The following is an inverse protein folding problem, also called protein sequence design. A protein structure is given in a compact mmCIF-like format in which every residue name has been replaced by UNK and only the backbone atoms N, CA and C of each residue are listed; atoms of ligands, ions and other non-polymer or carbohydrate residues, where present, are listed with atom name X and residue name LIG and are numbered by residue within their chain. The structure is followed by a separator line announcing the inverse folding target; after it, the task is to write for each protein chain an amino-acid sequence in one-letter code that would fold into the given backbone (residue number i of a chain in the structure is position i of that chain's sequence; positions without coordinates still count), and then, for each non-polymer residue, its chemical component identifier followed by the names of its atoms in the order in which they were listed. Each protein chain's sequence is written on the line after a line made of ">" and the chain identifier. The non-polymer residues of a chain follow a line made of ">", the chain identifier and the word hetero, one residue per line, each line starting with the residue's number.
data_IF_984100395995
#
_entry.id   IF_984100395995
#
_cell.length_a   1.000
_cell.length_b   1.000
_cell.length_c   1.000
_cell.angle_alpha   90.00
_cell.angle_beta   90.00
_cell.angle_gamma   90.00
#
_symmetry.space_group_name_H-M   'P 1'
#
loop_
_entity.id
_entity.type
_entity.pdbx_description
1 polymer ?
2 polymer ?
3 polymer ?
4 non-polymer ?
5 non-polymer ?
6 water ?
#
loop_
_entity_poly.entity_id
_entity_poly.type
_entity_poly.pdbx_seq_one_letter_code
_entity_poly.pdbx_strand_id
1 'polydeoxyribonucleotide' '(DT)(DC)(DA)(DA)(DA)(DA)(DC)(DG)(DT)(DC)(DG)(DT)(DA)(DC)(DG)(DC)(DA)(DG)(DT)(DT)(DT)(DT)(DG)(DA)' ?
2 'polydeoxyribonucleotide' '(DT)(DC)(DA)(DA)(DA)(DA)(DC)(DT)(DG)(DC)(DG)(DT)(DA)(DC)(DG)(DA)(DC)(DG)(DT)(DT)(DT)(DT)(DG)(DA)' ?
#
# COMPACT_ATOMS: atom_id res chain seq x y z
N UNK C 1 16.97 -12.80 -19.30
CA UNK C 1 16.04 -12.08 -18.43
C UNK C 1 15.70 -12.87 -17.20
N UNK C 2 15.90 -12.26 -16.04
CA UNK C 2 15.65 -12.91 -14.77
C UNK C 2 14.14 -13.14 -14.58
N UNK C 3 13.80 -14.32 -14.07
CA UNK C 3 12.43 -14.73 -13.83
C UNK C 3 12.15 -14.80 -12.32
N UNK C 4 11.08 -14.16 -11.88
CA UNK C 4 10.85 -13.96 -10.45
C UNK C 4 9.87 -14.97 -9.87
N UNK C 5 10.09 -15.29 -8.61
CA UNK C 5 9.25 -16.23 -7.89
C UNK C 5 7.84 -15.65 -7.70
N UNK C 6 6.84 -16.48 -7.94
CA UNK C 6 5.44 -16.07 -7.95
C UNK C 6 4.94 -15.56 -6.61
N UNK C 7 5.39 -16.16 -5.51
CA UNK C 7 5.00 -15.67 -4.21
C UNK C 7 5.55 -14.26 -3.94
N UNK C 8 6.74 -14.00 -4.46
CA UNK C 8 7.33 -12.68 -4.32
C UNK C 8 6.51 -11.68 -5.14
N UNK C 9 6.15 -12.05 -6.37
CA UNK C 9 5.37 -11.17 -7.24
C UNK C 9 3.99 -10.85 -6.64
N UNK C 10 3.35 -11.86 -6.07
CA UNK C 10 2.03 -11.68 -5.47
C UNK C 10 2.05 -10.64 -4.37
N UNK C 11 2.93 -10.84 -3.39
CA UNK C 11 3.06 -9.92 -2.27
C UNK C 11 3.40 -8.55 -2.81
N UNK C 12 4.30 -8.51 -3.76
CA UNK C 12 4.80 -7.22 -4.19
C UNK C 12 3.71 -6.45 -4.94
N UNK C 13 2.88 -7.15 -5.72
CA UNK C 13 1.83 -6.49 -6.45
C UNK C 13 0.87 -5.82 -5.46
N UNK C 14 0.53 -6.55 -4.42
CA UNK C 14 -0.28 -6.00 -3.35
C UNK C 14 0.37 -4.76 -2.77
N UNK C 15 1.68 -4.82 -2.53
CA UNK C 15 2.34 -3.67 -1.92
C UNK C 15 2.41 -2.51 -2.91
N UNK C 16 2.67 -2.83 -4.17
CA UNK C 16 2.72 -1.83 -5.22
C UNK C 16 1.36 -1.12 -5.38
N UNK C 17 0.26 -1.88 -5.42
CA UNK C 17 -1.06 -1.26 -5.51
C UNK C 17 -1.31 -0.36 -4.30
N UNK C 18 -0.68 -0.67 -3.17
CA UNK C 18 -0.77 0.15 -1.98
C UNK C 18 0.07 1.45 -2.00
N UNK C 19 1.39 1.30 -2.10
CA UNK C 19 2.34 2.43 -1.90
C UNK C 19 3.23 2.68 -3.12
N UNK C 20 2.99 1.94 -4.20
CA UNK C 20 3.79 2.09 -5.40
C UNK C 20 3.22 3.13 -6.35
N UNK C 21 3.93 3.35 -7.44
CA UNK C 21 3.53 4.34 -8.42
C UNK C 21 4.13 3.93 -9.75
N UNK C 22 3.28 3.83 -10.77
CA UNK C 22 3.71 3.53 -12.13
C UNK C 22 3.50 4.79 -12.96
N UNK C 23 4.61 5.43 -13.33
CA UNK C 23 4.59 6.83 -13.78
C UNK C 23 5.17 7.01 -15.19
N UNK C 24 4.45 7.76 -16.01
CA UNK C 24 4.88 8.06 -17.38
C UNK C 24 4.84 9.57 -17.55
N UNK C 25 5.88 10.11 -18.20
CA UNK C 25 5.99 11.56 -18.30
C UNK C 25 6.50 12.03 -19.65
N UNK C 26 6.07 13.23 -20.01
CA UNK C 26 6.54 13.94 -21.17
C UNK C 26 7.34 15.11 -20.64
N UNK C 27 8.66 15.04 -20.71
CA UNK C 27 9.46 16.10 -20.10
C UNK C 27 9.98 17.07 -21.16
N UNK C 28 9.61 18.36 -21.04
CA UNK C 28 10.15 19.40 -21.92
C UNK C 28 11.67 19.49 -21.80
N UNK C 29 12.36 19.06 -22.85
CA UNK C 29 13.82 19.05 -22.91
C UNK C 29 14.26 19.25 -24.36
N UNK C 30 14.86 20.40 -24.64
CA UNK C 30 15.07 20.80 -26.02
C UNK C 30 16.24 20.08 -26.69
N UNK C 31 17.05 19.38 -25.89
CA UNK C 31 18.12 18.56 -26.44
C UNK C 31 17.58 17.31 -27.14
N UNK C 32 16.26 17.14 -27.08
CA UNK C 32 15.59 15.98 -27.70
C UNK C 32 14.96 16.36 -29.05
N UNK C 33 15.00 15.42 -29.99
CA UNK C 33 14.53 15.64 -31.36
C UNK C 33 13.10 16.19 -31.44
N UNK C 34 12.25 15.80 -30.50
CA UNK C 34 10.90 16.33 -30.47
C UNK C 34 10.70 17.24 -29.28
N UNK C 35 11.81 17.78 -28.78
CA UNK C 35 11.81 18.72 -27.67
C UNK C 35 11.26 18.15 -26.36
N UNK C 36 11.07 16.83 -26.31
CA UNK C 36 10.58 16.16 -25.10
C UNK C 36 11.17 14.76 -24.92
N UNK C 37 11.45 14.40 -23.67
CA UNK C 37 11.80 13.03 -23.33
C UNK C 37 10.55 12.24 -22.91
N UNK C 38 10.43 11.01 -23.39
CA UNK C 38 9.54 10.05 -22.79
C UNK C 38 10.20 9.42 -21.58
N UNK C 39 9.64 9.67 -20.40
CA UNK C 39 10.16 9.11 -19.16
C UNK C 39 9.18 8.13 -18.48
N UNK C 40 9.68 6.94 -18.20
CA UNK C 40 8.92 5.90 -17.52
C UNK C 40 9.57 5.53 -16.17
N UNK C 41 8.81 5.60 -15.09
CA UNK C 41 9.36 5.31 -13.75
C UNK C 41 8.48 4.38 -12.93
N UNK C 42 9.07 3.29 -12.44
CA UNK C 42 8.41 2.51 -11.40
C UNK C 42 8.97 2.92 -10.03
N UNK C 43 8.07 3.29 -9.14
CA UNK C 43 8.48 3.85 -7.86
C UNK C 43 7.77 3.19 -6.66
N UNK C 44 8.52 2.91 -5.60
CA UNK C 44 7.91 2.49 -4.34
C UNK C 44 8.38 3.41 -3.23
N UNK C 45 7.43 4.09 -2.60
CA UNK C 45 7.75 5.09 -1.59
C UNK C 45 7.55 4.53 -0.19
N UNK C 46 8.41 4.97 0.73
CA UNK C 46 8.27 4.60 2.14
C UNK C 46 9.07 5.53 3.05
N UNK C 47 8.55 5.72 4.26
CA UNK C 47 9.27 6.42 5.34
C UNK C 47 10.70 5.89 5.47
N UNK C 48 11.67 6.79 5.52
CA UNK C 48 13.09 6.42 5.53
C UNK C 48 13.44 5.50 6.70
N UNK C 49 12.73 5.66 7.80
CA UNK C 49 12.87 4.76 8.93
C UNK C 49 12.68 3.28 8.53
N UNK C 50 12.01 3.03 7.40
CA UNK C 50 11.76 1.67 6.93
C UNK C 50 12.46 1.37 5.59
N UNK C 51 13.43 2.21 5.28
CA UNK C 51 14.41 2.03 4.21
C UNK C 51 14.84 0.58 3.89
N UNK C 52 14.93 -0.26 4.92
CA UNK C 52 15.44 -1.60 4.74
C UNK C 52 14.54 -2.33 3.74
N UNK C 53 13.26 -1.99 3.78
CA UNK C 53 12.25 -2.62 2.93
C UNK C 53 12.58 -2.31 1.48
N UNK C 54 12.83 -1.03 1.21
CA UNK C 54 13.16 -0.60 -0.12
C UNK C 54 14.51 -1.16 -0.58
N UNK C 55 15.47 -1.18 0.34
CA UNK C 55 16.80 -1.71 0.03
C UNK C 55 16.74 -3.21 -0.29
N UNK C 56 15.83 -3.92 0.37
CA UNK C 56 15.64 -5.31 -0.02
C UNK C 56 15.07 -5.45 -1.45
N UNK C 57 14.20 -4.53 -1.89
CA UNK C 57 13.67 -4.63 -3.23
C UNK C 57 14.80 -4.60 -4.22
N UNK C 58 15.82 -3.78 -3.93
CA UNK C 58 16.98 -3.71 -4.79
C UNK C 58 17.65 -5.11 -4.91
N UNK C 59 17.83 -5.79 -3.78
CA UNK C 59 18.35 -7.14 -3.77
C UNK C 59 17.44 -8.09 -4.57
N UNK C 60 16.15 -8.11 -4.22
CA UNK C 60 15.20 -9.08 -4.81
C UNK C 60 14.85 -8.83 -6.29
N UNK C 61 14.73 -7.59 -6.70
CA UNK C 61 14.44 -7.35 -8.11
C UNK C 61 15.76 -7.39 -8.88
N UNK C 62 16.85 -7.13 -8.17
CA UNK C 62 18.19 -7.24 -8.73
C UNK C 62 18.60 -6.09 -9.60
N UNK C 63 17.91 -4.97 -9.49
CA UNK C 63 18.18 -3.80 -10.34
C UNK C 63 17.43 -2.64 -9.69
N UNK C 64 17.71 -1.41 -10.09
CA UNK C 64 17.12 -0.24 -9.47
C UNK C 64 17.88 0.24 -8.25
N UNK C 65 17.50 1.40 -7.72
CA UNK C 65 18.23 1.94 -6.59
C UNK C 65 17.30 2.63 -5.64
N UNK C 66 17.85 3.06 -4.51
CA UNK C 66 17.05 3.74 -3.52
C UNK C 66 17.62 5.15 -3.30
N UNK C 67 16.75 6.14 -3.28
CA UNK C 67 17.22 7.47 -2.93
C UNK C 67 16.45 7.92 -1.68
N UNK C 68 17.11 8.71 -0.85
CA UNK C 68 16.50 9.20 0.37
C UNK C 68 16.31 10.70 0.28
N UNK C 69 15.09 11.21 0.34
CA UNK C 69 14.95 12.67 0.37
C UNK C 69 14.35 13.17 1.71
N UNK C 70 15.06 12.86 2.79
CA UNK C 70 14.65 13.32 4.10
C UNK C 70 13.78 12.33 4.84
N UNK C 71 12.52 12.68 5.05
CA UNK C 71 11.65 11.81 5.84
C UNK C 71 11.17 10.57 5.06
N UNK C 72 11.15 10.61 3.73
CA UNK C 72 10.73 9.43 3.00
C UNK C 72 11.81 8.98 2.07
N UNK C 73 11.69 7.75 1.61
CA UNK C 73 12.62 7.23 0.62
C UNK C 73 11.85 6.58 -0.51
N UNK C 74 12.54 6.37 -1.62
CA UNK C 74 11.99 5.73 -2.81
C UNK C 74 12.91 4.65 -3.38
N UNK C 75 12.32 3.50 -3.68
CA UNK C 75 12.90 2.60 -4.65
C UNK C 75 12.49 3.10 -6.07
N UNK C 76 13.48 3.27 -6.94
CA UNK C 76 13.31 3.75 -8.31
C UNK C 76 13.75 2.72 -9.33
N UNK C 77 12.89 2.41 -10.31
CA UNK C 77 13.35 1.61 -11.46
C UNK C 77 13.01 2.34 -12.77
N UNK C 78 14.03 2.78 -13.50
CA UNK C 78 13.87 3.57 -14.72
C UNK C 78 14.35 2.90 -16.01
N UNK C 79 15.42 2.10 -15.91
CA UNK C 79 16.02 1.43 -17.07
C UNK C 79 14.97 0.63 -17.84
N UNK C 80 14.73 1.08 -19.07
CA UNK C 80 13.63 0.61 -19.89
C UNK C 80 13.60 -0.90 -20.03
N UNK C 81 14.77 -1.52 -20.13
CA UNK C 81 14.82 -2.95 -20.42
C UNK C 81 14.50 -3.84 -19.21
N UNK C 82 15.17 -3.62 -18.06
CA UNK C 82 14.71 -4.37 -16.87
C UNK C 82 13.29 -3.98 -16.41
N UNK C 83 12.87 -2.75 -16.68
CA UNK C 83 11.51 -2.33 -16.33
C UNK C 83 10.50 -3.23 -17.03
N UNK C 84 10.73 -3.48 -18.32
CA UNK C 84 9.87 -4.31 -19.16
C UNK C 84 9.80 -5.75 -18.64
N UNK C 85 10.96 -6.38 -18.41
CA UNK C 85 11.00 -7.72 -17.80
C UNK C 85 10.23 -7.78 -16.50
N UNK C 86 10.46 -6.80 -15.61
CA UNK C 86 9.82 -6.75 -14.30
C UNK C 86 8.32 -6.56 -14.39
N UNK C 87 7.88 -5.53 -15.11
CA UNK C 87 6.45 -5.23 -15.19
C UNK C 87 5.68 -6.31 -15.94
N UNK C 88 6.34 -7.04 -16.84
CA UNK C 88 5.70 -8.16 -17.54
C UNK C 88 5.30 -9.25 -16.54
N UNK C 89 6.19 -9.63 -15.64
CA UNK C 89 5.84 -10.65 -14.66
C UNK C 89 4.96 -10.15 -13.52
N UNK C 90 4.99 -8.86 -13.24
CA UNK C 90 4.23 -8.37 -12.10
C UNK C 90 2.79 -8.17 -12.48
N UNK C 91 2.59 -7.65 -13.70
CA UNK C 91 1.29 -7.17 -14.17
C UNK C 91 0.09 -8.11 -13.95
N UNK C 92 0.28 -9.43 -14.14
CA UNK C 92 -0.91 -10.27 -13.92
C UNK C 92 -1.46 -10.24 -12.49
N UNK C 93 -0.68 -9.75 -11.53
CA UNK C 93 -1.15 -9.83 -10.15
C UNK C 93 -1.58 -8.48 -9.62
N UNK C 94 -1.37 -7.44 -10.41
CA UNK C 94 -1.83 -6.10 -10.03
C UNK C 94 -3.34 -6.00 -10.18
N UNK C 95 -3.97 -5.25 -9.29
CA UNK C 95 -5.43 -5.12 -9.30
C UNK C 95 -5.88 -3.67 -9.41
N UNK C 96 -5.00 -2.74 -9.08
CA UNK C 96 -5.33 -1.32 -9.13
C UNK C 96 -4.50 -0.61 -10.18
N UNK C 97 -3.35 -1.19 -10.51
CA UNK C 97 -2.41 -0.54 -11.40
C UNK C 97 -2.09 -1.40 -12.62
N UNK C 98 -2.89 -2.44 -12.84
CA UNK C 98 -2.73 -3.32 -14.00
C UNK C 98 -2.76 -2.58 -15.35
N UNK C 99 -3.66 -1.61 -15.47
CA UNK C 99 -3.78 -0.88 -16.71
C UNK C 99 -2.57 0.01 -16.95
N UNK C 100 -2.18 0.78 -15.93
CA UNK C 100 -0.96 1.58 -16.03
C UNK C 100 0.21 0.71 -16.49
N UNK C 101 0.34 -0.47 -15.90
CA UNK C 101 1.49 -1.32 -16.17
C UNK C 101 1.50 -1.79 -17.63
N UNK C 102 0.36 -2.30 -18.10
CA UNK C 102 0.21 -2.72 -19.49
C UNK C 102 0.42 -1.56 -20.47
N UNK C 103 -0.05 -0.37 -20.11
CA UNK C 103 0.23 0.81 -20.93
C UNK C 103 1.73 1.16 -20.98
N UNK C 104 2.42 1.06 -19.84
CA UNK C 104 3.85 1.43 -19.82
C UNK C 104 4.62 0.44 -20.67
N UNK C 105 4.14 -0.80 -20.66
CA UNK C 105 4.79 -1.93 -21.29
C UNK C 105 4.79 -1.76 -22.81
N UNK C 106 3.70 -1.21 -23.35
CA UNK C 106 3.62 -1.10 -24.78
C UNK C 106 4.13 0.27 -25.23
N UNK C 107 4.24 1.23 -24.31
CA UNK C 107 5.00 2.44 -24.62
C UNK C 107 6.46 2.06 -24.87
N UNK C 108 6.96 1.14 -24.06
CA UNK C 108 8.34 0.67 -24.17
C UNK C 108 8.61 0.02 -25.53
N UNK C 109 7.67 -0.80 -26.00
CA UNK C 109 7.84 -1.55 -27.24
C UNK C 109 7.84 -0.64 -28.47
N UNK C 110 6.94 0.34 -28.46
CA UNK C 110 6.77 1.25 -29.57
C UNK C 110 7.71 2.43 -29.50
N UNK C 111 8.58 2.43 -28.49
CA UNK C 111 9.50 3.55 -28.27
C UNK C 111 10.51 3.75 -29.43
N UNK C 112 11.04 2.65 -29.99
CA UNK C 112 11.91 2.89 -31.16
C UNK C 112 11.18 3.53 -32.34
N UNK C 113 10.03 2.98 -32.74
CA UNK C 113 9.29 3.50 -33.88
C UNK C 113 8.72 4.90 -33.63
N UNK C 114 8.72 5.35 -32.38
CA UNK C 114 8.20 6.68 -32.05
C UNK C 114 9.30 7.73 -32.22
N UNK C 115 10.53 7.25 -32.34
CA UNK C 115 11.66 8.09 -32.71
C UNK C 115 11.50 8.50 -34.17
N UNK C 116 10.92 7.59 -34.96
CA UNK C 116 10.69 7.75 -36.39
C UNK C 116 9.78 8.94 -36.73
N UNK C 117 8.55 8.93 -36.22
CA UNK C 117 7.52 9.84 -36.68
C UNK C 117 6.98 10.72 -35.58
N UNK C 118 6.74 12.00 -35.91
CA UNK C 118 6.09 12.95 -34.99
C UNK C 118 4.67 12.51 -34.67
N UNK C 119 4.07 11.80 -35.61
CA UNK C 119 2.71 11.32 -35.45
C UNK C 119 2.70 10.09 -34.55
N UNK C 120 3.64 9.19 -34.79
CA UNK C 120 3.79 8.00 -33.96
C UNK C 120 4.22 8.40 -32.54
N UNK C 121 4.97 9.50 -32.44
CA UNK C 121 5.41 10.04 -31.17
C UNK C 121 4.23 10.65 -30.40
N UNK C 122 3.26 11.19 -31.12
CA UNK C 122 2.10 11.78 -30.46
C UNK C 122 1.13 10.68 -30.03
N UNK C 123 1.03 9.63 -30.83
CA UNK C 123 0.19 8.50 -30.46
C UNK C 123 0.63 7.91 -29.12
N UNK C 124 1.94 7.71 -29.01
CA UNK C 124 2.56 7.20 -27.81
C UNK C 124 2.31 8.14 -26.63
N UNK C 125 2.42 9.44 -26.88
CA UNK C 125 2.15 10.44 -25.86
C UNK C 125 0.70 10.41 -25.39
N UNK C 126 -0.19 9.86 -26.21
CA UNK C 126 -1.59 9.73 -25.83
C UNK C 126 -1.69 8.69 -24.73
N UNK C 127 -0.94 7.62 -24.90
CA UNK C 127 -0.88 6.53 -23.93
C UNK C 127 -0.40 7.06 -22.58
N UNK C 128 0.57 7.97 -22.60
CA UNK C 128 1.00 8.63 -21.39
C UNK C 128 -0.16 9.41 -20.76
N UNK C 129 -0.99 10.05 -21.58
CA UNK C 129 -2.21 10.71 -21.04
C UNK C 129 -3.05 9.72 -20.24
N UNK C 130 -3.19 8.51 -20.76
CA UNK C 130 -4.08 7.52 -20.17
C UNK C 130 -3.53 7.00 -18.84
N UNK C 131 -2.23 6.76 -18.78
CA UNK C 131 -1.58 6.38 -17.52
C UNK C 131 -1.87 7.39 -16.41
N UNK C 132 -1.72 8.67 -16.72
CA UNK C 132 -1.99 9.75 -15.76
C UNK C 132 -3.47 9.86 -15.38
N UNK C 133 -4.35 9.48 -16.30
CA UNK C 133 -5.79 9.52 -15.97
C UNK C 133 -6.08 8.44 -14.93
N UNK C 134 -5.56 7.25 -15.17
CA UNK C 134 -5.66 6.17 -14.20
C UNK C 134 -4.98 6.46 -12.84
N UNK C 135 -3.97 7.33 -12.79
CA UNK C 135 -3.37 7.63 -11.49
C UNK C 135 -4.16 8.74 -10.78
N UNK C 136 -3.82 9.02 -9.53
CA UNK C 136 -4.43 10.14 -8.81
C UNK C 136 -3.65 11.42 -9.11
N UNK C 137 -3.58 11.76 -10.39
CA UNK C 137 -2.81 12.91 -10.88
C UNK C 137 -3.37 14.24 -10.40
N UNK C 138 -2.49 15.14 -9.97
CA UNK C 138 -2.92 16.39 -9.36
C UNK C 138 -2.10 17.61 -9.80
N UNK C 139 -0.92 17.42 -10.37
CA UNK C 139 -0.05 18.56 -10.69
C UNK C 139 0.61 18.43 -12.06
N UNK C 140 -0.07 17.78 -12.99
CA UNK C 140 0.47 17.56 -14.33
C UNK C 140 0.40 18.84 -15.18
N UNK C 141 1.40 19.01 -16.05
CA UNK C 141 1.49 20.19 -16.91
C UNK C 141 1.65 19.80 -18.37
N UNK C 142 2.69 19.03 -18.66
CA UNK C 142 3.02 18.68 -20.03
C UNK C 142 2.23 17.49 -20.52
N UNK C 143 1.33 17.73 -21.47
CA UNK C 143 0.45 16.69 -21.98
C UNK C 143 0.85 16.32 -23.40
N UNK C 144 0.14 15.35 -23.99
CA UNK C 144 0.38 14.96 -25.37
C UNK C 144 -0.08 16.05 -26.31
N UNK C 145 -0.80 17.01 -25.74
CA UNK C 145 -1.29 18.10 -26.55
C UNK C 145 -0.34 19.29 -26.48
N UNK C 146 0.35 19.42 -25.34
CA UNK C 146 1.48 20.36 -25.24
C UNK C 146 2.53 20.04 -26.30
N UNK C 147 2.72 18.75 -26.55
CA UNK C 147 3.68 18.32 -27.54
C UNK C 147 3.18 18.68 -28.94
N UNK C 148 1.86 18.68 -29.13
CA UNK C 148 1.31 18.89 -30.45
C UNK C 148 1.51 20.36 -30.80
N UNK C 149 1.17 21.25 -29.86
CA UNK C 149 1.28 22.70 -30.06
C UNK C 149 2.72 23.20 -30.10
N UNK C 150 3.66 22.27 -30.04
CA UNK C 150 5.08 22.62 -30.11
C UNK C 150 5.65 22.02 -31.41
N UNK C 151 5.15 20.85 -31.80
CA UNK C 151 5.54 20.26 -33.07
C UNK C 151 4.95 21.03 -34.26
N UNK C 152 3.94 21.85 -33.98
CA UNK C 152 3.30 22.66 -35.00
C UNK C 152 4.12 23.90 -35.32
N UNK C 153 4.69 24.52 -34.29
CA UNK C 153 5.65 25.59 -34.50
C UNK C 153 6.89 25.01 -35.19
N UNK C 154 6.72 24.69 -36.48
CA UNK C 154 7.75 24.02 -37.28
C UNK C 154 7.30 23.94 -38.75
N UNK D 1 -15.94 -20.67 10.82
CA UNK D 1 -14.49 -20.61 10.69
C UNK D 1 -14.02 -21.10 9.31
N UNK D 2 -13.43 -20.21 8.52
CA UNK D 2 -13.11 -20.52 7.13
C UNK D 2 -11.63 -20.34 6.82
N UNK D 3 -11.18 -21.03 5.77
CA UNK D 3 -9.77 -21.01 5.36
C UNK D 3 -9.60 -20.24 4.05
N UNK D 4 -8.48 -19.50 3.94
CA UNK D 4 -8.31 -18.59 2.80
C UNK D 4 -7.28 -19.08 1.81
N UNK D 5 -7.57 -18.87 0.52
CA UNK D 5 -6.59 -19.13 -0.52
C UNK D 5 -5.29 -18.37 -0.26
N UNK D 6 -4.18 -19.11 -0.27
CA UNK D 6 -2.87 -18.57 0.02
C UNK D 6 -2.44 -17.47 -0.96
N UNK D 7 -2.83 -17.58 -2.23
CA UNK D 7 -2.48 -16.57 -3.22
C UNK D 7 -3.22 -15.28 -2.96
N UNK D 8 -4.39 -15.40 -2.35
CA UNK D 8 -5.16 -14.24 -1.95
C UNK D 8 -4.55 -13.61 -0.69
N UNK D 9 -3.99 -14.45 0.18
CA UNK D 9 -3.43 -13.98 1.43
C UNK D 9 -2.13 -13.24 1.18
N UNK D 10 -1.37 -13.73 0.21
CA UNK D 10 -0.10 -13.12 -0.15
C UNK D 10 -0.31 -11.71 -0.71
N UNK D 11 -1.15 -11.61 -1.75
CA UNK D 11 -1.47 -10.33 -2.33
C UNK D 11 -1.96 -9.37 -1.26
N UNK D 12 -2.90 -9.84 -0.44
CA UNK D 12 -3.51 -8.99 0.56
C UNK D 12 -2.52 -8.51 1.63
N UNK D 13 -1.53 -9.33 1.94
CA UNK D 13 -0.55 -8.96 2.95
C UNK D 13 0.28 -7.79 2.44
N UNK D 14 0.62 -7.82 1.17
CA UNK D 14 1.34 -6.73 0.54
C UNK D 14 0.49 -5.47 0.58
N UNK D 15 -0.78 -5.59 0.19
CA UNK D 15 -1.64 -4.42 0.19
C UNK D 15 -1.85 -3.88 1.60
N UNK D 16 -2.03 -4.77 2.59
CA UNK D 16 -2.19 -4.36 3.98
C UNK D 16 -0.92 -3.63 4.49
N UNK D 17 0.26 -4.18 4.22
CA UNK D 17 1.52 -3.51 4.57
C UNK D 17 1.61 -2.11 3.93
N UNK D 18 0.93 -1.90 2.81
CA UNK D 18 0.94 -0.61 2.15
C UNK D 18 -0.05 0.38 2.75
N UNK D 19 -1.34 0.04 2.64
CA UNK D 19 -2.46 0.95 2.96
C UNK D 19 -3.32 0.45 4.11
N UNK D 20 -2.95 -0.67 4.69
CA UNK D 20 -3.68 -1.22 5.82
C UNK D 20 -3.25 -0.64 7.15
N UNK D 21 -4.03 -0.96 8.18
CA UNK D 21 -3.74 -0.52 9.53
C UNK D 21 -4.26 -1.52 10.56
N UNK D 22 -3.37 -1.94 11.46
CA UNK D 22 -3.73 -2.84 12.56
C UNK D 22 -3.68 -2.06 13.86
N UNK D 23 -4.86 -1.75 14.40
CA UNK D 23 -5.01 -0.72 15.42
C UNK D 23 -5.52 -1.29 16.73
N UNK D 24 -4.83 -0.95 17.83
CA UNK D 24 -5.30 -1.32 19.17
C UNK D 24 -5.50 -0.08 20.03
N UNK D 25 -6.65 0.00 20.68
CA UNK D 25 -6.95 1.17 21.47
C UNK D 25 -7.41 0.85 22.88
N UNK D 26 -7.24 1.84 23.75
CA UNK D 26 -7.78 1.81 25.09
C UNK D 26 -8.74 2.98 25.14
N UNK D 27 -10.03 2.70 25.18
CA UNK D 27 -11.00 3.79 25.12
C UNK D 27 -11.58 4.10 26.49
N UNK D 28 -11.34 5.33 26.98
CA UNK D 28 -12.01 5.85 28.18
C UNK D 28 -13.53 5.77 28.05
N UNK D 29 -14.10 4.78 28.74
CA UNK D 29 -15.54 4.56 28.71
C UNK D 29 -16.00 4.14 30.12
N UNK D 30 -16.84 4.94 30.77
CA UNK D 30 -17.14 4.66 32.21
C UNK D 30 -17.94 3.38 32.38
N UNK D 31 -18.51 2.89 31.30
CA UNK D 31 -19.52 1.84 31.42
C UNK D 31 -18.85 0.47 31.61
N UNK D 32 -17.52 0.44 31.60
CA UNK D 32 -16.77 -0.81 31.68
C UNK D 32 -16.23 -0.98 33.08
N UNK D 33 -15.96 -2.24 33.45
CA UNK D 33 -15.43 -2.56 34.77
C UNK D 33 -14.22 -1.69 35.11
N UNK D 34 -13.20 -1.73 34.27
CA UNK D 34 -11.98 -0.97 34.55
C UNK D 34 -12.01 0.40 33.90
N UNK D 35 -13.21 0.87 33.56
CA UNK D 35 -13.40 2.22 33.03
C UNK D 35 -12.73 2.44 31.67
N UNK D 36 -12.46 1.34 30.96
CA UNK D 36 -11.83 1.42 29.64
C UNK D 36 -12.24 0.25 28.75
N UNK D 37 -12.53 0.53 27.48
CA UNK D 37 -12.70 -0.55 26.51
C UNK D 37 -11.37 -0.87 25.81
N UNK D 38 -11.05 -2.15 25.73
CA UNK D 38 -9.97 -2.65 24.88
C UNK D 38 -10.48 -2.86 23.46
N UNK D 39 -10.01 -2.04 22.54
CA UNK D 39 -10.54 -2.06 21.20
C UNK D 39 -9.50 -2.51 20.17
N UNK D 40 -9.86 -3.51 19.37
CA UNK D 40 -9.01 -4.01 18.31
C UNK D 40 -9.67 -3.78 16.92
N UNK D 41 -8.93 -3.20 15.98
CA UNK D 41 -9.46 -2.94 14.63
C UNK D 41 -8.46 -3.23 13.52
N UNK D 42 -8.85 -4.06 12.58
CA UNK D 42 -8.14 -4.18 11.32
C UNK D 42 -8.82 -3.31 10.27
N UNK D 43 -8.06 -2.49 9.56
CA UNK D 43 -8.69 -1.58 8.65
C UNK D 43 -7.88 -1.36 7.37
N UNK D 44 -8.60 -1.20 6.27
CA UNK D 44 -7.97 -0.91 4.99
C UNK D 44 -8.61 0.34 4.38
N UNK D 45 -7.79 1.34 4.14
CA UNK D 45 -8.28 2.64 3.66
C UNK D 45 -8.07 2.79 2.16
N UNK D 46 -8.98 3.50 1.51
CA UNK D 46 -8.82 3.81 0.10
C UNK D 46 -9.79 4.92 -0.28
N UNK D 47 -9.33 5.80 -1.16
CA UNK D 47 -10.19 6.76 -1.86
C UNK D 47 -11.55 6.14 -2.25
N UNK D 48 -12.64 6.83 -1.93
CA UNK D 48 -13.99 6.28 -2.17
C UNK D 48 -14.20 5.94 -3.65
N UNK D 49 -13.62 6.72 -4.55
CA UNK D 49 -13.60 6.33 -5.93
C UNK D 49 -13.27 4.83 -6.13
N UNK D 50 -12.35 4.27 -5.31
CA UNK D 50 -12.02 2.84 -5.44
C UNK D 50 -12.72 1.94 -4.41
N UNK D 51 -13.85 2.37 -3.86
CA UNK D 51 -14.68 1.54 -2.98
C UNK D 51 -14.95 0.11 -3.50
N UNK D 52 -14.93 -0.06 -4.81
CA UNK D 52 -15.18 -1.37 -5.38
C UNK D 52 -14.17 -2.39 -4.90
N UNK D 53 -12.93 -1.95 -4.73
CA UNK D 53 -11.85 -2.79 -4.24
C UNK D 53 -12.14 -3.24 -2.80
N UNK D 54 -12.59 -2.31 -1.98
CA UNK D 54 -12.95 -2.62 -0.62
C UNK D 54 -14.15 -3.54 -0.58
N UNK D 55 -15.12 -3.34 -1.50
CA UNK D 55 -16.29 -4.26 -1.57
C UNK D 55 -15.80 -5.69 -1.74
N UNK D 56 -14.82 -5.86 -2.61
CA UNK D 56 -14.28 -7.18 -2.84
C UNK D 56 -13.70 -7.80 -1.56
N UNK D 57 -13.02 -6.99 -0.76
CA UNK D 57 -12.51 -7.47 0.52
C UNK D 57 -13.60 -8.08 1.37
N UNK D 58 -14.68 -7.35 1.60
CA UNK D 58 -15.81 -7.90 2.33
C UNK D 58 -16.22 -9.25 1.74
N UNK D 59 -16.52 -9.29 0.45
CA UNK D 59 -16.86 -10.55 -0.23
C UNK D 59 -15.83 -11.64 0.05
N UNK D 60 -14.54 -11.35 -0.16
CA UNK D 60 -13.52 -12.39 -0.09
C UNK D 60 -13.10 -12.77 1.33
N UNK D 61 -13.25 -11.85 2.28
CA UNK D 61 -12.91 -12.17 3.66
C UNK D 61 -14.16 -12.76 4.32
N UNK D 62 -15.31 -12.34 3.82
CA UNK D 62 -16.58 -12.94 4.18
C UNK D 62 -17.19 -12.30 5.40
N UNK D 63 -16.49 -11.32 5.95
CA UNK D 63 -16.90 -10.70 7.19
C UNK D 63 -16.29 -9.29 7.23
N UNK D 64 -16.85 -8.39 8.03
CA UNK D 64 -16.44 -7.00 8.00
C UNK D 64 -17.40 -6.17 7.16
N UNK D 65 -17.10 -4.89 7.01
CA UNK D 65 -17.97 -4.01 6.25
C UNK D 65 -17.21 -2.78 5.78
N UNK D 66 -17.80 -2.07 4.83
CA UNK D 66 -17.22 -0.84 4.32
C UNK D 66 -17.96 0.37 4.87
N UNK D 67 -17.22 1.39 5.32
CA UNK D 67 -17.80 2.64 5.76
C UNK D 67 -17.26 3.80 4.93
N UNK D 68 -18.11 4.74 4.54
CA UNK D 68 -17.69 5.94 3.82
C UNK D 68 -17.52 7.12 4.76
N UNK D 69 -16.59 8.02 4.41
CA UNK D 69 -16.40 9.26 5.15
C UNK D 69 -15.88 10.35 4.20
N UNK D 70 -16.80 11.03 3.51
CA UNK D 70 -16.39 12.00 2.51
C UNK D 70 -15.61 11.37 1.37
N UNK D 71 -14.37 11.80 1.20
CA UNK D 71 -13.58 11.38 0.05
C UNK D 71 -12.91 10.01 0.23
N UNK D 72 -12.96 9.49 1.45
CA UNK D 72 -12.23 8.28 1.78
C UNK D 72 -13.16 7.18 2.30
N UNK D 73 -12.84 5.93 2.01
CA UNK D 73 -13.59 4.80 2.58
C UNK D 73 -12.72 3.81 3.35
N UNK D 74 -13.35 2.94 4.13
CA UNK D 74 -12.62 1.97 4.93
C UNK D 74 -13.26 0.61 4.99
N UNK D 75 -12.49 -0.41 4.65
CA UNK D 75 -12.84 -1.75 5.08
C UNK D 75 -12.45 -1.88 6.55
N UNK D 76 -13.36 -2.44 7.34
CA UNK D 76 -13.22 -2.51 8.78
C UNK D 76 -13.57 -3.90 9.28
N UNK D 77 -12.66 -4.48 10.06
CA UNK D 77 -12.95 -5.75 10.73
C UNK D 77 -12.61 -5.61 12.20
N UNK D 78 -13.65 -5.67 13.05
CA UNK D 78 -13.49 -5.42 14.49
C UNK D 78 -13.89 -6.60 15.38
N UNK D 79 -14.69 -7.52 14.84
CA UNK D 79 -15.22 -8.63 15.63
C UNK D 79 -14.12 -9.62 16.00
N UNK D 80 -13.93 -9.81 17.29
CA UNK D 80 -12.76 -10.50 17.82
C UNK D 80 -12.52 -11.88 17.26
N UNK D 81 -13.56 -12.69 17.07
CA UNK D 81 -13.32 -14.07 16.66
C UNK D 81 -13.02 -14.20 15.16
N UNK D 82 -13.79 -13.49 14.30
CA UNK D 82 -13.35 -13.49 12.89
C UNK D 82 -12.00 -12.78 12.70
N UNK D 83 -11.71 -11.77 13.52
CA UNK D 83 -10.43 -11.09 13.45
C UNK D 83 -9.32 -12.08 13.70
N UNK D 84 -9.52 -12.97 14.68
CA UNK D 84 -8.51 -13.94 15.07
C UNK D 84 -8.28 -14.93 13.94
N UNK D 85 -9.36 -15.48 13.43
CA UNK D 85 -9.27 -16.39 12.31
C UNK D 85 -8.47 -15.75 11.17
N UNK D 86 -8.94 -14.59 10.71
CA UNK D 86 -8.32 -13.88 9.60
C UNK D 86 -6.85 -13.50 9.86
N UNK D 87 -6.55 -12.79 10.96
CA UNK D 87 -5.19 -12.37 11.24
C UNK D 87 -4.23 -13.55 11.37
N UNK D 88 -4.72 -14.68 11.88
CA UNK D 88 -3.86 -15.84 12.09
C UNK D 88 -3.36 -16.35 10.74
N UNK D 89 -4.23 -16.35 9.73
CA UNK D 89 -3.82 -16.78 8.40
C UNK D 89 -3.01 -15.70 7.65
N UNK D 90 -3.29 -14.42 7.90
CA UNK D 90 -2.58 -13.35 7.19
C UNK D 90 -1.17 -13.15 7.71
N UNK D 91 -1.05 -13.21 9.03
CA UNK D 91 0.20 -12.92 9.76
C UNK D 91 1.49 -13.52 9.16
N UNK D 92 1.45 -14.76 8.64
CA UNK D 92 2.76 -15.22 8.20
C UNK D 92 3.31 -14.49 6.98
N UNK D 93 2.46 -13.78 6.25
CA UNK D 93 2.93 -13.13 5.04
C UNK D 93 3.23 -11.65 5.20
N UNK D 94 2.85 -11.08 6.34
CA UNK D 94 3.07 -9.66 6.59
C UNK D 94 4.54 -9.42 6.83
N UNK D 95 5.05 -8.29 6.36
CA UNK D 95 6.47 -7.98 6.52
C UNK D 95 6.65 -6.69 7.29
N UNK D 96 5.67 -5.80 7.20
CA UNK D 96 5.77 -4.52 7.89
C UNK D 96 4.88 -4.47 9.14
N UNK D 97 3.86 -5.32 9.19
CA UNK D 97 2.89 -5.24 10.27
C UNK D 97 2.68 -6.59 10.95
N UNK D 98 3.63 -7.50 10.72
CA UNK D 98 3.60 -8.82 11.36
C UNK D 98 3.65 -8.74 12.90
N UNK D 99 4.48 -7.86 13.44
CA UNK D 99 4.57 -7.72 14.88
C UNK D 99 3.23 -7.24 15.46
N UNK D 100 2.66 -6.20 14.84
CA UNK D 100 1.34 -5.71 15.22
C UNK D 100 0.32 -6.85 15.16
N UNK D 101 0.35 -7.61 14.07
CA UNK D 101 -0.56 -8.75 13.93
C UNK D 101 -0.45 -9.69 15.13
N UNK D 102 0.75 -10.22 15.36
CA UNK D 102 0.98 -11.17 16.46
C UNK D 102 0.60 -10.63 17.85
N UNK D 103 0.89 -9.36 18.13
CA UNK D 103 0.47 -8.75 19.39
C UNK D 103 -1.05 -8.73 19.52
N UNK D 104 -1.76 -8.53 18.41
CA UNK D 104 -3.21 -8.47 18.46
C UNK D 104 -3.77 -9.87 18.70
N UNK D 105 -3.18 -10.87 18.04
CA UNK D 105 -3.57 -12.26 18.21
C UNK D 105 -3.40 -12.66 19.67
N UNK D 106 -2.29 -12.20 20.24
CA UNK D 106 -1.95 -12.38 21.65
C UNK D 106 -2.99 -11.72 22.54
N UNK D 107 -3.21 -10.42 22.34
CA UNK D 107 -4.17 -9.65 23.13
C UNK D 107 -5.54 -10.31 23.15
N UNK D 108 -6.00 -10.72 21.97
CA UNK D 108 -7.28 -11.42 21.85
C UNK D 108 -7.39 -12.63 22.78
N UNK D 109 -6.37 -13.48 22.77
CA UNK D 109 -6.42 -14.73 23.52
C UNK D 109 -6.49 -14.49 25.03
N UNK D 110 -5.81 -13.47 25.52
CA UNK D 110 -5.77 -13.15 26.93
C UNK D 110 -6.98 -12.34 27.39
N UNK D 111 -8.00 -12.24 26.55
CA UNK D 111 -9.08 -11.30 26.84
C UNK D 111 -10.03 -11.73 27.95
N UNK D 112 -10.44 -13.03 28.00
CA UNK D 112 -11.26 -13.36 29.17
C UNK D 112 -10.48 -13.18 30.47
N UNK D 113 -9.23 -13.64 30.45
CA UNK D 113 -8.33 -13.53 31.59
C UNK D 113 -8.09 -12.08 32.03
N UNK D 114 -8.24 -11.13 31.13
CA UNK D 114 -7.92 -9.74 31.43
C UNK D 114 -9.09 -9.05 32.12
N UNK D 115 -10.24 -9.70 32.09
CA UNK D 115 -11.45 -9.18 32.73
C UNK D 115 -11.56 -9.61 34.19
N UNK D 116 -10.45 -10.10 34.73
CA UNK D 116 -10.44 -10.68 36.06
C UNK D 116 -9.54 -9.86 36.98
N UNK D 117 -8.34 -9.53 36.51
CA UNK D 117 -7.31 -8.98 37.38
C UNK D 117 -6.94 -7.59 36.90
N UNK D 118 -7.00 -6.59 37.81
CA UNK D 118 -6.68 -5.21 37.44
C UNK D 118 -5.26 -5.06 36.89
N UNK D 119 -4.42 -6.05 37.19
CA UNK D 119 -3.04 -6.03 36.74
C UNK D 119 -2.71 -7.09 35.69
N UNK D 120 -3.69 -7.90 35.31
CA UNK D 120 -3.60 -8.69 34.09
C UNK D 120 -4.06 -7.78 32.94
N UNK D 121 -5.14 -7.05 33.19
CA UNK D 121 -5.65 -6.03 32.29
C UNK D 121 -4.59 -4.98 31.97
N UNK D 122 -3.84 -4.51 32.96
CA UNK D 122 -2.80 -3.53 32.68
C UNK D 122 -1.70 -4.15 31.82
N UNK D 123 -1.53 -5.47 31.91
CA UNK D 123 -0.47 -6.14 31.16
C UNK D 123 -0.82 -6.15 29.67
N UNK D 124 -2.08 -6.48 29.38
CA UNK D 124 -2.59 -6.44 28.03
C UNK D 124 -2.53 -5.01 27.47
N UNK D 125 -2.68 -4.03 28.36
CA UNK D 125 -2.65 -2.63 27.97
C UNK D 125 -1.26 -2.21 27.51
N UNK D 126 -0.24 -2.88 28.00
CA UNK D 126 1.12 -2.54 27.60
C UNK D 126 1.39 -3.15 26.23
N UNK D 127 0.75 -4.28 25.96
CA UNK D 127 0.84 -4.88 24.65
C UNK D 127 0.26 -3.95 23.59
N UNK D 128 -0.80 -3.22 23.97
CA UNK D 128 -1.39 -2.20 23.12
C UNK D 128 -0.40 -1.06 22.88
N UNK D 129 0.32 -0.65 23.91
CA UNK D 129 1.37 0.36 23.80
C UNK D 129 2.42 -0.02 22.74
N UNK D 130 2.73 -1.30 22.69
CA UNK D 130 3.71 -1.81 21.76
C UNK D 130 3.22 -1.73 20.31
N UNK D 131 1.94 -2.05 20.11
CA UNK D 131 1.34 -1.97 18.79
C UNK D 131 1.43 -0.54 18.26
N UNK D 132 1.12 0.45 19.10
CA UNK D 132 1.15 1.84 18.67
C UNK D 132 2.59 2.30 18.45
N UNK D 133 3.52 1.71 19.19
CA UNK D 133 4.95 1.98 18.99
C UNK D 133 5.38 1.59 17.56
N UNK D 134 5.09 0.35 17.21
CA UNK D 134 5.33 -0.14 15.86
C UNK D 134 4.61 0.67 14.75
N UNK D 135 3.43 1.22 15.03
CA UNK D 135 2.73 2.02 14.01
C UNK D 135 3.30 3.43 13.92
N UNK D 136 2.94 4.17 12.87
CA UNK D 136 3.31 5.58 12.79
C UNK D 136 2.33 6.44 13.64
N UNK D 137 2.28 6.14 14.93
CA UNK D 137 1.38 6.81 15.87
C UNK D 137 1.70 8.29 16.10
N UNK D 138 0.68 9.14 16.04
CA UNK D 138 0.90 10.58 16.12
C UNK D 138 -0.07 11.34 17.05
N UNK D 139 -1.32 10.89 17.15
CA UNK D 139 -2.33 11.59 17.94
C UNK D 139 -2.85 10.76 19.12
N UNK D 140 -2.06 9.81 19.56
CA UNK D 140 -2.45 8.92 20.66
C UNK D 140 -2.55 9.69 21.99
N UNK D 141 -3.47 9.28 22.86
CA UNK D 141 -3.65 9.92 24.19
C UNK D 141 -3.73 8.93 25.34
N UNK D 142 -4.53 7.91 25.17
CA UNK D 142 -4.81 6.98 26.25
C UNK D 142 -3.83 5.82 26.20
N UNK D 143 -2.76 5.93 27.00
CA UNK D 143 -1.76 4.87 27.08
C UNK D 143 -2.09 3.93 28.23
N UNK D 144 -1.17 3.03 28.54
CA UNK D 144 -1.38 2.09 29.64
C UNK D 144 -1.16 2.79 30.98
N UNK D 145 -0.39 3.86 30.95
CA UNK D 145 -0.12 4.62 32.16
C UNK D 145 -1.36 5.37 32.60
N UNK D 146 -2.10 5.93 31.64
CA UNK D 146 -3.35 6.61 31.96
C UNK D 146 -4.41 5.60 32.48
N UNK D 147 -4.09 4.31 32.41
CA UNK D 147 -5.01 3.29 32.92
C UNK D 147 -4.75 2.96 34.39
N UNK D 148 -3.50 2.78 34.78
CA UNK D 148 -3.17 2.54 36.19
C UNK D 148 -3.37 3.84 36.96
N UNK D 149 -3.18 4.98 36.29
CA UNK D 149 -3.43 6.28 36.91
C UNK D 149 -4.93 6.51 37.18
N UNK D 150 -5.78 5.62 36.67
CA UNK D 150 -7.21 5.67 36.94
C UNK D 150 -7.59 4.60 37.96
N UNK D 151 -7.04 3.40 37.80
CA UNK D 151 -7.24 2.33 38.76
C UNK D 151 -6.85 2.76 40.19
N UNK D 152 -6.14 3.88 40.29
CA UNK D 152 -5.89 4.57 41.56
C UNK D 152 -7.17 5.12 42.17
N UNK D 153 -8.09 4.22 42.52
CA UNK D 153 -9.38 4.59 43.08
C UNK D 153 -10.09 3.34 43.62
#
# INVERSE_FOLDING_TARGET
>C
NTKYNKEFLLYLAGFVDGDGSIIAQIKPNQSYKFKHQLSLTFQVTQKTQRRWFLDKLVDEIGVGYVRDRGSVSNYILSEIKPLHNFLTQLQPFLKLKQKQANLVLKIIEQLPSAKESPDKFLEVCTWVDQIAALNDSKTRKTTSETVRAVLDAA
>D
NTKYNKEFLLYLAGFVDGDGSIIAQIKPNQSYKFKHQLSLTFQVTQKTQRRWFLDKLVDEIGVGYVRDRGSVSNYILSEIKPLHNFLTQLQPFLKLKQKQANLVLKIIEQLPSAKESPDKFLEVCTWVDQIAALNDSKTRKTTSETVRAVLDAA
#
